data_IF_816791232066
#
_entry.id   IF_816791232066
#
_cell.length_a   1.000
_cell.length_b   1.000
_cell.length_c   1.000
_cell.angle_alpha   90.00
_cell.angle_beta   90.00
_cell.angle_gamma   90.00
#
_symmetry.space_group_name_H-M   'P 1'
#
loop_
_entity.id
_entity.type
_entity.pdbx_description
1 polymer ?
#
# COMPACT_ATOMS: atom_id res chain seq x y z
N UNK A 1 -51.47 -32.50 1.31
CA UNK A 1 -51.54 -31.61 0.49
C UNK A 1 -51.98 -30.29 0.29
N UNK A 2 -51.35 -29.54 0.43
CA UNK A 2 -52.19 -28.04 0.12
C UNK A 2 -50.99 -27.21 1.36
N UNK A 3 -49.28 -26.94 0.86
CA UNK A 3 -49.53 -25.81 -0.41
C UNK A 3 -48.90 -24.72 0.68
N UNK A 4 -48.03 -24.32 0.89
CA UNK A 4 -46.97 -23.21 0.95
C UNK A 4 -47.91 -21.13 0.46
N UNK A 5 -47.19 -20.87 1.93
CA UNK A 5 -46.95 -19.19 1.17
C UNK A 5 -45.93 -19.05 2.59
N UNK A 6 -44.86 -18.93 1.74
CA UNK A 6 -43.38 -18.27 2.44
C UNK A 6 -43.90 -16.60 2.09
N UNK A 7 -43.73 -15.64 3.32
CA UNK A 7 -43.26 -14.21 3.15
C UNK A 7 -41.62 -13.85 3.77
N UNK A 8 -40.54 -13.90 2.84
CA UNK A 8 -39.58 -13.55 3.20
C UNK A 8 -39.14 -11.82 3.30
N UNK A 9 -39.58 -11.07 4.69
CA UNK A 9 -38.95 -9.92 4.52
C UNK A 9 -37.84 -9.77 4.47
N UNK A 10 -36.93 -9.52 3.10
CA UNK A 10 -35.61 -9.20 2.51
C UNK A 10 -35.41 -7.52 3.16
N UNK A 11 -34.43 -7.86 4.42
CA UNK A 11 -33.77 -6.86 4.79
C UNK A 11 -32.72 -6.31 3.69
N UNK A 12 -32.51 -5.28 3.11
CA UNK A 12 -31.33 -5.52 1.74
C UNK A 12 -30.52 -4.34 2.77
N UNK A 13 -29.53 -4.76 3.56
CA UNK A 13 -28.41 -4.52 4.16
C UNK A 13 -27.51 -4.24 3.16
N UNK A 14 -27.61 -2.19 3.30
CA UNK A 14 -26.61 -1.83 2.59
C UNK A 14 -25.13 -2.00 3.09
N UNK A 15 -24.91 -2.89 2.64
CA UNK A 15 -23.18 -3.53 3.30
C UNK A 15 -22.30 -1.87 2.72
N UNK A 16 -22.07 -0.78 3.28
CA UNK A 16 -20.83 0.27 3.19
C UNK A 16 -19.57 -0.34 3.19
N UNK A 17 -18.76 -0.62 1.93
CA UNK A 17 -17.56 -0.85 1.91
C UNK A 17 -16.87 0.25 2.25
N UNK A 18 -16.50 -0.17 3.77
CA UNK A 18 -15.50 0.72 4.72
C UNK A 18 -14.27 0.47 4.04
N UNK A 19 -13.88 1.48 3.44
CA UNK A 19 -12.45 1.77 2.78
C UNK A 19 -11.94 1.59 3.81
N UNK A 20 -11.11 0.45 4.32
CA UNK A 20 -10.48 -0.02 5.72
C UNK A 20 -9.32 1.02 5.35
N UNK A 21 -9.07 2.30 5.89
CA UNK A 21 -7.88 3.03 6.43
C UNK A 21 -6.87 1.93 7.61
N UNK A 22 -5.68 1.47 6.62
CA UNK A 22 -4.94 0.87 7.97
C UNK A 22 -4.66 1.99 8.79
N UNK A 23 -5.53 1.67 9.99
CA UNK A 23 -4.65 2.43 11.61
C UNK A 23 -3.49 3.27 11.21
N UNK A 24 -3.12 3.95 11.89
CA UNK A 24 -1.48 4.26 12.22
C UNK A 24 -0.80 2.53 13.46
N UNK A 25 -0.14 1.86 13.14
CA UNK A 25 0.39 1.22 14.40
C UNK A 25 1.59 1.62 15.03
N UNK A 26 1.40 1.88 16.14
CA UNK A 26 2.14 2.31 17.07
C UNK A 26 3.16 1.30 18.11
N UNK A 27 4.27 0.93 17.55
CA UNK A 27 5.09 0.14 18.42
C UNK A 27 6.13 0.60 19.25
N UNK A 28 6.31 0.70 20.42
CA UNK A 28 7.46 1.39 21.46
C UNK A 28 7.12 2.93 21.00
N UNK A 29 8.02 3.47 20.41
CA UNK A 29 8.97 4.50 19.85
C UNK A 29 8.73 4.76 18.39
N UNK A 30 8.11 3.23 17.39
CA UNK A 30 8.18 3.43 16.02
C UNK A 30 6.63 3.56 15.87
N UNK A 31 6.22 4.63 14.76
CA UNK A 31 5.31 4.70 14.18
C UNK A 31 5.02 4.41 12.66
N UNK A 32 4.20 3.35 12.35
CA UNK A 32 4.32 2.57 10.94
C UNK A 32 2.18 3.15 10.73
N UNK A 33 3.00 3.90 9.17
CA UNK A 33 1.71 4.45 8.43
C UNK A 33 1.54 4.63 6.77
N UNK A 34 0.39 4.57 6.81
CA UNK A 34 0.36 4.83 5.12
C UNK A 34 0.73 3.51 4.13
N UNK A 35 0.62 2.91 5.14
CA UNK A 35 0.61 0.68 5.29
C UNK A 35 -0.23 0.69 3.69
N UNK A 36 0.32 0.03 2.67
CA UNK A 36 -0.65 -0.35 1.42
C UNK A 36 0.20 -1.13 0.31
N UNK A 37 -0.21 -1.39 -0.39
CA UNK A 37 0.06 -2.86 -1.81
C UNK A 37 -0.55 -2.33 -2.96
N UNK A 38 -0.11 -2.72 -4.07
CA UNK A 38 -0.86 -3.16 -5.31
C UNK A 38 -1.64 -4.03 -5.69
N UNK A 39 -3.21 -3.75 -6.23
CA UNK A 39 -3.90 -5.12 -6.32
C UNK A 39 -2.65 -5.64 -7.51
N UNK A 40 -2.54 -7.34 -7.62
CA UNK A 40 -1.56 -7.87 -8.48
C UNK A 40 -2.47 -8.35 -9.13
N UNK A 41 -2.47 -9.06 -10.88
CA UNK A 41 -2.65 -9.87 -11.52
C UNK A 41 -3.17 -11.33 -10.34
N UNK A 42 -4.40 -11.70 -11.08
CA UNK A 42 -4.97 -13.09 -10.39
C UNK A 42 -3.52 -14.46 -10.34
N UNK A 43 -2.57 -14.58 -11.18
CA UNK A 43 -1.41 -15.49 -11.51
C UNK A 43 0.43 -14.49 -11.25
N UNK A 44 0.00 -13.37 -10.83
CA UNK A 44 1.01 -12.79 -10.17
C UNK A 44 2.07 -13.43 -9.11
N UNK A 45 3.50 -13.46 -9.85
CA UNK A 45 4.59 -14.27 -9.27
C UNK A 45 5.43 -12.71 -7.89
N UNK A 46 5.01 -11.75 -7.91
CA UNK A 46 5.20 -10.94 -6.75
C UNK A 46 4.74 -9.82 -6.96
N UNK A 47 4.35 -9.00 -6.16
CA UNK A 47 4.10 -8.16 -5.42
C UNK A 47 4.65 -7.09 -4.80
N UNK A 48 4.42 -5.55 -4.33
CA UNK A 48 5.15 -4.90 -4.10
C UNK A 48 4.49 -4.25 -2.75
N UNK A 49 4.95 -3.87 -1.41
CA UNK A 49 4.09 -3.91 -0.14
C UNK A 49 5.30 -2.49 0.47
N UNK A 50 4.21 -1.31 0.64
CA UNK A 50 5.02 0.05 1.27
C UNK A 50 4.13 0.65 2.29
N UNK A 51 4.75 1.22 3.12
CA UNK A 51 4.73 2.39 4.47
C UNK A 51 5.43 3.09 4.54
N UNK A 52 5.51 4.13 5.87
CA UNK A 52 6.21 5.04 6.30
C UNK A 52 6.41 3.94 7.54
N UNK A 53 7.88 4.48 8.05
CA UNK A 53 8.11 4.41 9.42
C UNK A 53 8.64 5.41 9.74
N UNK A 54 8.20 5.81 11.34
CA UNK A 54 9.15 6.96 11.94
C UNK A 54 9.34 6.38 13.34
N UNK A 55 11.01 6.92 13.57
CA UNK A 55 11.27 6.51 14.93
C UNK A 55 11.21 8.03 15.91
N UNK A 56 10.27 8.19 16.80
CA UNK A 56 10.10 8.72 17.54
C UNK A 56 11.05 8.51 18.96
N UNK A 57 12.27 7.70 18.69
CA UNK A 57 12.68 7.29 19.74
C UNK A 57 14.53 7.95 19.95
N UNK A 58 15.33 7.76 21.11
CA UNK A 58 16.24 8.31 21.36
C UNK A 58 17.37 7.89 20.77
N UNK A 59 17.48 6.43 20.45
CA UNK A 59 18.42 5.29 19.63
C UNK A 59 17.64 5.14 18.02
N UNK A 60 18.49 4.86 17.64
CA UNK A 60 18.22 4.11 15.92
C UNK A 60 17.82 2.96 16.09
N UNK A 61 16.82 1.96 15.37
CA UNK A 61 16.33 1.08 14.82
C UNK A 61 16.72 0.34 13.84
N UNK A 62 16.51 -0.64 13.72
CA UNK A 62 16.35 -1.51 12.05
C UNK A 62 15.47 -2.44 11.53
N UNK A 63 14.86 -2.46 10.89
CA UNK A 63 13.60 -3.30 10.12
C UNK A 63 14.83 -4.16 9.26
N UNK A 64 14.71 -5.39 10.06
CA UNK A 64 15.70 -6.65 9.40
C UNK A 64 15.28 -7.76 8.87
N UNK A 65 13.94 -7.35 9.02
CA UNK A 65 13.02 -8.97 8.29
C UNK A 65 11.15 -8.50 8.18
N UNK A 66 10.99 -9.27 7.07
CA UNK A 66 9.50 -8.99 6.76
C UNK A 66 8.99 -10.36 6.69
N UNK A 67 8.13 -10.65 6.66
CA UNK A 67 7.19 -12.07 6.82
C UNK A 67 6.01 -11.53 6.45
N UNK A 68 5.01 -12.80 5.81
CA UNK A 68 3.93 -12.63 5.59
C UNK A 68 3.64 -14.20 4.88
N UNK A 69 2.13 -14.90 5.98
CA UNK A 69 1.58 -15.74 5.91
C UNK A 69 0.95 -16.17 3.73
N UNK A 70 1.05 -14.82 3.29
CA UNK A 70 0.49 -15.01 1.29
C UNK A 70 1.56 -15.74 1.00
N UNK A 71 3.25 -15.80 1.32
CA UNK A 71 4.20 -16.08 0.44
C UNK A 71 5.28 -16.98 1.59
N UNK A 72 5.88 -17.92 1.17
CA UNK A 72 7.20 -17.67 2.27
C UNK A 72 8.77 -16.89 1.77
N UNK A 73 8.03 -16.36 0.92
CA UNK A 73 9.50 -15.51 0.92
C UNK A 73 9.43 -13.98 0.66
N UNK A 74 9.47 -13.25 1.61
CA UNK A 74 9.20 -11.98 1.48
C UNK A 74 10.84 -10.90 1.96
N UNK A 75 10.92 -10.07 1.23
CA UNK A 75 12.68 -9.33 1.39
C UNK A 75 12.36 -7.82 1.36
N UNK A 76 13.07 -7.02 1.50
CA UNK A 76 13.38 -5.31 1.89
C UNK A 76 14.10 -5.69 0.38
N UNK A 77 13.79 -4.55 -0.37
CA UNK A 77 14.85 -4.18 -1.65
C UNK A 77 14.50 -2.86 -1.67
N UNK A 78 15.52 -2.48 -2.79
CA UNK A 78 16.26 -0.88 -2.87
C UNK A 78 15.86 -1.02 -4.50
N UNK A 79 15.74 0.13 -4.87
CA UNK A 79 16.01 0.67 -6.38
C UNK A 79 17.00 1.47 -6.59
N UNK A 80 18.37 1.16 -7.13
CA UNK A 80 19.29 1.59 -7.11
C UNK A 80 19.46 2.24 -8.54
N UNK A 81 20.63 2.97 -9.07
CA UNK A 81 20.99 3.37 -10.36
C UNK A 81 22.55 2.93 -10.49
N UNK A 82 22.82 1.58 -10.97
CA UNK A 82 24.04 1.19 -10.60
C UNK A 82 24.13 0.86 -12.75
N UNK A 83 25.70 1.85 -13.33
CA UNK A 83 25.74 1.79 -14.54
C UNK A 83 25.16 2.25 -15.40
N UNK A 84 23.79 3.29 -14.93
CA UNK A 84 23.19 3.94 -15.68
C UNK A 84 21.71 3.22 -15.81
N UNK A 85 21.77 2.03 -15.36
CA UNK A 85 20.86 1.16 -15.39
C UNK A 85 19.84 0.97 -14.06
N UNK A 86 18.68 0.87 -13.98
CA UNK A 86 18.19 1.26 -12.71
C UNK A 86 17.55 -0.63 -12.22
N UNK A 87 18.35 -0.71 -10.89
CA UNK A 87 18.35 -2.32 -10.50
C UNK A 87 17.90 -2.42 -9.26
N UNK A 88 16.29 -3.31 -9.00
CA UNK A 88 16.13 -4.10 -8.11
C UNK A 88 16.99 -4.51 -7.12
N UNK A 89 17.44 -4.18 -5.94
CA UNK A 89 18.40 -4.96 -5.23
C UNK A 89 17.73 -5.25 -3.86
N UNK A 90 17.65 -6.64 -2.98
CA UNK A 90 18.09 -7.06 -2.01
C UNK A 90 18.81 -6.57 -1.20
N UNK A 91 18.00 -6.03 0.30
CA UNK A 91 19.16 -5.37 1.39
C UNK A 91 18.77 -6.36 2.41
N UNK A 92 19.86 -7.39 2.53
CA UNK A 92 20.32 -8.48 3.75
C UNK A 92 20.06 -7.57 4.91
N UNK A 93 21.01 -6.78 5.13
CA UNK A 93 20.91 -5.90 6.60
C UNK A 93 20.13 -5.48 6.88
N UNK A 94 18.48 -5.55 6.12
CA UNK A 94 17.94 -4.52 6.56
C UNK A 94 17.78 -2.82 6.45
N UNK A 95 16.80 -2.28 6.52
CA UNK A 95 17.17 -0.75 6.50
C UNK A 95 17.07 -0.23 8.18
N UNK A 96 17.72 1.18 8.33
CA UNK A 96 18.22 1.69 9.16
C UNK A 96 17.28 2.47 9.46
N UNK A 97 16.12 2.85 10.91
CA UNK A 97 15.65 3.81 10.88
C UNK A 97 16.12 4.73 12.23
N UNK A 98 16.84 5.64 11.73
CA UNK A 98 17.28 6.53 12.85
C UNK A 98 16.54 7.26 13.77
N UNK A 99 17.17 7.04 14.82
CA UNK A 99 16.44 8.13 16.25
C UNK A 99 15.98 9.73 15.35
N UNK A 100 14.67 10.02 15.64
CA UNK A 100 13.84 11.02 15.17
C UNK A 100 13.78 11.29 13.88
N UNK A 101 13.97 10.00 12.70
CA UNK A 101 14.03 10.09 11.54
C UNK A 101 12.36 9.31 11.12
N UNK A 102 12.62 9.77 9.85
CA UNK A 102 10.62 9.02 8.92
C UNK A 102 11.52 8.05 7.45
N UNK A 103 11.27 7.07 7.58
CA UNK A 103 11.74 6.36 6.31
C UNK A 103 10.94 5.80 5.23
N UNK A 104 10.87 6.39 4.44
CA UNK A 104 9.74 5.85 3.11
C UNK A 104 9.93 4.77 2.44
N UNK A 105 8.95 3.47 2.66
CA UNK A 105 8.80 2.47 1.51
C UNK A 105 7.96 2.56 0.62
N UNK A 106 8.55 3.42 -0.51
CA UNK A 106 7.60 4.02 -1.91
C UNK A 106 8.27 3.41 -2.94
N UNK A 107 7.16 3.40 -4.27
CA UNK A 107 7.55 3.18 -5.60
C UNK A 107 8.68 3.57 -5.99
N UNK A 108 9.31 3.21 -6.48
CA UNK A 108 10.81 3.51 -6.81
C UNK A 108 11.77 3.81 -5.67
N UNK A 109 11.54 3.95 -4.75
CA UNK A 109 13.23 3.56 -3.71
C UNK A 109 13.04 2.25 -3.14
N UNK A 110 13.12 2.44 -1.35
CA UNK A 110 12.75 1.16 -0.56
C UNK A 110 10.80 1.01 -0.70
N UNK A 111 11.18 -0.87 -0.46
CA UNK A 111 10.07 -1.15 -0.77
C UNK A 111 10.16 -2.39 -0.10
N UNK A 112 8.94 -3.39 0.68
CA UNK A 112 9.01 -4.68 0.50
C UNK A 112 8.50 -5.41 -0.64
N UNK A 113 9.49 -6.75 -0.67
CA UNK A 113 8.93 -7.39 -2.09
C UNK A 113 8.50 -8.71 -1.92
N UNK A 114 7.55 -8.95 -2.42
CA UNK A 114 6.75 -10.29 -2.20
C UNK A 114 7.06 -11.30 -3.07
N UNK A 115 7.56 -11.98 -3.30
CA UNK A 115 8.02 -13.15 -4.26
C UNK A 115 7.37 -14.57 -4.14
N UNK A 116 7.47 -15.33 -5.08
CA UNK A 116 6.38 -16.23 -5.33
C UNK A 116 4.98 -16.86 -5.04
N UNK A 117 4.54 -15.25 -4.95
CA UNK A 117 2.78 -15.80 -4.93
C UNK A 117 2.08 -16.56 -5.84
N UNK A 118 1.13 -17.51 -4.95
CA UNK A 118 0.38 -18.59 -5.80
C UNK A 118 -0.87 -17.71 -6.17
N UNK A 119 -1.57 -16.48 -5.19
CA UNK A 119 -2.57 -16.02 -5.51
C UNK A 119 -2.26 -14.30 -5.94
N UNK A 120 -3.22 -13.88 -6.66
CA UNK A 120 -3.02 -12.23 -6.53
C UNK A 120 -3.55 -11.26 -5.47
N UNK A 121 -2.99 -9.89 -5.12
CA UNK A 121 -3.63 -9.35 -4.12
C UNK A 121 -4.84 -8.81 -4.92
N UNK A 122 -5.85 -8.90 -3.87
CA UNK A 122 -7.18 -8.38 -4.86
C UNK A 122 -7.72 -6.82 -4.08
N UNK A 123 -7.57 -6.09 -5.00
CA UNK A 123 -8.14 -4.56 -4.26
C UNK A 123 -9.49 -4.43 -3.40
N UNK A 124 -9.10 -3.58 -2.60
CA UNK A 124 -9.90 -3.43 -1.20
C UNK A 124 -9.62 -4.40 -0.14
N UNK A 125 -8.75 -5.56 -0.24
CA UNK A 125 -8.34 -5.85 0.35
C UNK A 125 -7.29 -5.79 1.25
N UNK A 126 -7.11 -6.74 2.55
CA UNK A 126 -5.73 -6.28 3.25
C UNK A 126 -4.58 -7.62 3.10
N UNK A 127 -3.52 -7.49 2.87
CA UNK A 127 -2.74 -8.59 3.31
C UNK A 127 -1.77 -8.33 4.60
N UNK A 128 -2.21 -8.75 5.05
CA UNK A 128 -1.20 -9.37 6.82
C UNK A 128 0.04 -9.19 6.72
N UNK A 129 1.21 -8.60 7.28
CA UNK A 129 2.42 -8.37 7.31
C UNK A 129 3.22 -8.47 8.83
N UNK A 130 4.26 -8.91 8.94
CA UNK A 130 4.70 -8.98 10.69
C UNK A 130 6.18 -7.93 9.76
N UNK A 131 6.63 -6.91 10.78
CA UNK A 131 7.69 -6.19 10.36
C UNK A 131 9.02 -6.49 11.80
N UNK A 132 10.23 -7.30 11.42
CA UNK A 132 11.12 -7.50 12.66
C UNK A 132 11.52 -6.26 12.66
N UNK A 133 11.78 -5.65 13.75
CA UNK A 133 12.97 -4.84 14.07
C UNK A 133 13.35 -5.39 14.82
N UNK A 134 15.57 -4.74 15.20
CA UNK A 134 16.43 -5.64 15.42
C UNK A 134 16.17 -5.26 17.45
N UNK A 135 15.55 -4.10 17.57
CA UNK A 135 15.58 -3.71 18.84
C UNK A 135 14.35 -3.67 19.71
N UNK A 136 12.89 -3.19 18.66
CA UNK A 136 11.64 -3.12 18.87
C UNK A 136 10.90 -4.75 18.81
N UNK A 137 11.46 -5.36 17.97
CA UNK A 137 11.09 -6.51 17.95
C UNK A 137 9.62 -6.62 16.47
N UNK A 138 9.19 -8.06 16.62
CA UNK A 138 8.28 -7.76 15.65
C UNK A 138 6.80 -6.56 15.73
N UNK A 139 6.46 -6.59 14.76
CA UNK A 139 5.25 -5.26 14.68
C UNK A 139 4.33 -5.77 13.55
N UNK A 140 3.36 -6.42 14.06
CA UNK A 140 1.77 -6.77 12.92
C UNK A 140 1.62 -5.82 12.02
N UNK A 141 1.24 -5.73 10.99
CA UNK A 141 0.35 -4.19 10.45
C UNK A 141 -0.64 -5.48 9.35
N UNK A 142 -1.01 -4.55 8.58
CA UNK A 142 -1.92 -4.63 7.38
C UNK A 142 -1.84 -3.68 6.27
N UNK A 143 -1.47 -4.25 4.49
CA UNK A 143 -0.72 -3.48 3.80
C UNK A 143 -2.50 -3.36 3.22
N UNK A 144 -3.28 -2.47 3.30
CA UNK A 144 -4.42 -2.12 2.01
C UNK A 144 -3.80 -2.29 0.63
N UNK A 145 -4.86 -2.76 0.08
CA UNK A 145 -4.95 -3.20 -0.93
C UNK A 145 -5.26 -2.22 -2.44
N UNK A 146 -4.67 -1.49 -2.70
CA UNK A 146 -5.16 -0.57 -3.57
C UNK A 146 -5.79 -0.50 -5.21
N UNK A 147 -5.79 0.35 -5.88
CA UNK A 147 -5.56 -0.14 -7.42
C UNK A 147 -4.49 -0.51 -8.12
N UNK A 148 -4.85 -1.10 -9.22
CA UNK A 148 -3.41 -1.67 -9.60
C UNK A 148 -2.90 -0.37 -10.65
N UNK A 149 -1.28 -0.43 -10.19
CA UNK A 149 -0.87 0.74 -10.66
C UNK A 149 -0.61 1.97 -10.37
N UNK A 150 -1.55 1.83 -8.51
CA UNK A 150 -1.34 3.12 -7.94
C UNK A 150 0.28 3.33 -7.47
N UNK A 151 0.25 4.85 -7.09
CA UNK A 151 1.95 5.79 -7.31
C UNK A 151 1.66 6.15 -5.94
N UNK A 152 0.79 5.81 -4.99
CA UNK A 152 0.29 6.43 -3.68
C UNK A 152 -0.64 5.42 -3.02
N UNK A 153 -1.05 5.44 -1.89
CA UNK A 153 -2.21 5.45 -0.68
C UNK A 153 -3.12 6.36 -1.76
N UNK A 154 -4.18 6.09 -2.76
CA UNK A 154 -5.57 7.10 -3.48
C UNK A 154 -6.41 7.06 -1.80
N UNK A 155 -6.30 8.27 -1.50
CA UNK A 155 -7.40 9.08 -0.37
C UNK A 155 -8.57 9.63 -1.89
N UNK A 156 -9.36 8.64 -2.17
CA UNK A 156 -10.57 9.04 -2.87
C UNK A 156 -10.98 10.26 -2.47
N UNK A 157 -10.62 11.48 -3.39
CA UNK A 157 -10.98 12.73 -3.58
C UNK A 157 -12.59 12.60 -4.70
N UNK A 158 -13.36 12.20 -4.40
CA UNK A 158 -14.50 12.01 -4.76
C UNK A 158 -14.87 14.04 -4.75
N UNK A 159 -14.46 14.59 -6.27
CA UNK A 159 -15.34 15.78 -6.34
C UNK A 159 -15.36 15.67 -8.08
N UNK A 160 -16.18 14.59 -8.71
CA UNK A 160 -16.93 15.03 -10.38
C UNK A 160 -17.87 16.26 -10.14
N UNK A 161 -17.01 17.44 -10.35
CA UNK A 161 -17.22 18.74 -10.56
C UNK A 161 -17.51 19.06 -12.24
N UNK A 162 -18.67 18.44 -12.37
CA UNK A 162 -18.87 18.59 -14.29
C UNK A 162 -18.21 19.65 -14.98
N UNK A 163 -18.16 19.28 -16.19
CA UNK A 163 -17.45 20.04 -17.31
C UNK A 163 -18.89 20.86 -17.63
N UNK A 164 -18.63 22.17 -18.22
CA UNK A 164 -18.79 23.46 -18.85
C UNK A 164 -17.62 23.58 -19.10
N UNK A 165 -17.90 23.18 -20.94
CA UNK A 165 -17.18 23.98 -21.83
C UNK A 165 -17.81 25.09 -22.39
N UNK A 166 -17.48 25.89 -21.52
CA UNK A 166 -17.91 27.54 -22.67
C UNK A 166 -16.93 27.46 -24.18
N UNK A 167 -17.28 28.16 -25.18
CA UNK A 167 -17.42 28.01 -26.39
C UNK A 167 -17.17 29.33 -26.52
N UNK A 168 -15.95 30.10 -26.06
CA UNK A 168 -15.58 31.60 -26.27
C UNK A 168 -14.83 31.47 -27.45
N UNK A 169 -15.38 31.94 -28.60
CA UNK A 169 -15.30 33.40 -29.06
C UNK A 169 -13.76 33.53 -30.29
N UNK A 170 -14.35 33.04 -31.92
CA UNK A 170 -13.54 33.34 -32.41
C UNK A 170 -12.84 34.94 -32.68
N UNK A 171 -11.80 35.30 -32.45
CA UNK A 171 -10.83 36.46 -33.12
C UNK A 171 -9.61 36.73 -32.75
N UNK A 172 -8.77 37.07 -33.06
CA UNK A 172 -8.55 37.89 -34.61
C UNK A 172 -7.11 37.98 -35.19
N UNK A 173 -6.48 38.29 -36.14
CA UNK A 173 -5.40 38.43 -36.62
C UNK A 173 -4.58 39.96 -36.10
N UNK A 174 -3.54 40.37 -35.66
CA UNK A 174 -2.65 41.20 -35.71
C UNK A 174 -1.41 41.41 -35.15
N UNK A 175 -0.67 41.72 -35.80
CA UNK A 175 1.14 41.60 -36.08
C UNK A 175 1.82 42.47 -34.76
N UNK A 176 2.85 42.93 -34.44
CA UNK A 176 4.06 43.15 -34.62
C UNK A 176 4.91 42.52 -34.60
#
# INVERSE_FOLDING_TARGET
MKLLKSVLAGAAVLATLSIAQADPVTHGDLAIENTWTRATPPRAKAGGGFATITNSGSSADRLVGVSSPVTGRVEIHEMAVEDGIMKMRELENGIEIPAGETVSLEPGGLHIMFMGLTEGFEEGTAIPVTLTFENAGDVDIELAVGKMGAKSMDHGGMKHGSMKHDSTGHSGHGNN
#
